data_IF_983124230188
#
_entry.id   IF_983124230188
#
_cell.length_a   1.000
_cell.length_b   1.000
_cell.length_c   1.000
_cell.angle_alpha   90.00
_cell.angle_beta   90.00
_cell.angle_gamma   90.00
#
_symmetry.space_group_name_H-M   'P 1'
#
loop_
_entity.id
_entity.type
_entity.pdbx_description
1 polymer ?
#
# COMPACT_ATOMS: atom_id res chain seq x y z
N UNK A 1 6.18 -2.37 15.81
CA UNK A 1 5.68 -2.42 13.92
C UNK A 1 6.21 -3.91 14.17
N UNK A 2 5.20 -4.23 12.96
CA UNK A 2 5.09 -5.76 12.65
C UNK A 2 6.54 -5.74 11.20
N UNK A 3 7.28 -6.60 11.27
CA UNK A 3 7.92 -6.73 10.41
C UNK A 3 7.44 -6.98 9.62
N UNK A 4 8.48 -6.68 8.08
CA UNK A 4 7.75 -6.64 7.10
C UNK A 4 7.68 -8.13 6.40
N UNK A 5 8.67 -8.93 6.59
CA UNK A 5 8.24 -10.89 6.51
C UNK A 5 7.08 -11.03 7.28
N UNK A 6 6.84 -10.59 8.07
CA UNK A 6 5.34 -11.01 9.32
C UNK A 6 4.00 -10.88 7.99
N UNK A 7 4.18 -9.49 7.41
CA UNK A 7 3.10 -8.82 6.79
C UNK A 7 3.01 -9.57 5.64
N UNK A 8 4.22 -10.32 4.69
CA UNK A 8 4.36 -10.98 3.38
C UNK A 8 3.84 -12.20 3.60
N UNK A 9 4.31 -13.22 4.57
CA UNK A 9 3.67 -14.40 5.57
C UNK A 9 1.96 -14.22 5.75
N UNK A 10 1.36 -13.21 6.28
CA UNK A 10 -0.04 -13.08 5.94
C UNK A 10 -0.76 -12.72 4.90
N UNK A 11 -0.05 -12.23 3.77
CA UNK A 11 -0.26 -11.93 2.51
C UNK A 11 -0.79 -13.53 1.88
N UNK A 12 0.53 -14.45 1.94
CA UNK A 12 0.79 -15.58 1.08
C UNK A 12 0.04 -16.49 1.75
N UNK A 13 -0.82 -16.74 3.44
CA UNK A 13 -1.54 -17.32 3.95
C UNK A 13 -2.93 -16.85 3.02
N UNK A 14 -3.51 -15.16 2.89
CA UNK A 14 -4.48 -15.15 2.44
C UNK A 14 -4.59 -15.63 1.26
N UNK A 15 -3.74 -15.49 0.43
CA UNK A 15 -3.94 -15.98 -1.02
C UNK A 15 -4.17 -17.26 -1.10
N UNK A 16 -3.53 -18.65 -0.34
CA UNK A 16 -3.52 -19.58 0.10
C UNK A 16 -5.07 -20.13 0.25
N UNK A 17 -5.62 -20.02 1.33
CA UNK A 17 -6.94 -19.46 1.80
C UNK A 17 -8.15 -19.21 1.13
N UNK A 18 -7.41 -18.08 -0.39
CA UNK A 18 -8.57 -17.69 -1.20
C UNK A 18 -8.56 -18.65 -2.26
N UNK A 19 -7.41 -19.16 -2.69
CA UNK A 19 -7.60 -20.23 -3.58
C UNK A 19 -8.64 -21.59 -2.98
N UNK A 20 -8.25 -22.18 -1.99
CA UNK A 20 -9.19 -23.37 -1.25
C UNK A 20 -10.59 -22.76 -1.26
N UNK A 21 -11.02 -20.92 -0.71
CA UNK A 21 -12.48 -20.41 -0.71
C UNK A 21 -13.13 -21.00 -2.01
N UNK A 22 -11.89 -20.61 -3.34
CA UNK A 22 -12.34 -20.69 -4.67
C UNK A 22 -13.11 -22.37 -4.73
N UNK A 23 -12.66 -23.23 -4.24
CA UNK A 23 -13.26 -24.78 -4.71
C UNK A 23 -14.15 -24.78 -3.61
N UNK A 24 -14.60 -24.46 -3.05
CA UNK A 24 -15.90 -24.52 -1.76
C UNK A 24 -17.88 -24.25 -2.81
N UNK A 25 -17.80 -25.44 -2.82
CA UNK A 25 -19.50 -25.54 -3.52
C UNK A 25 -20.68 -25.09 -2.77
N UNK A 26 -20.43 -24.88 -1.61
CA UNK A 26 -21.61 -24.45 -0.68
C UNK A 26 -21.35 -23.20 -0.19
N UNK A 27 -23.04 -22.26 -0.30
CA UNK A 27 -22.97 -21.13 -1.35
C UNK A 27 -22.65 -19.99 0.31
N UNK A 28 -23.10 -20.77 1.49
CA UNK A 28 -23.07 -20.15 3.11
C UNK A 28 -21.63 -19.91 3.20
N UNK A 29 -21.10 -21.29 3.58
CA UNK A 29 -19.52 -21.35 4.05
C UNK A 29 -18.95 -20.54 2.72
N UNK A 30 -18.66 -20.50 1.33
CA UNK A 30 -18.43 -19.88 0.95
C UNK A 30 -18.27 -18.31 1.35
N UNK A 31 -19.52 -17.47 1.08
CA UNK A 31 -19.44 -16.37 1.28
C UNK A 31 -19.14 -16.11 2.93
N UNK A 32 -19.32 -16.77 4.18
CA UNK A 32 -18.93 -16.37 5.55
C UNK A 32 -17.51 -16.65 5.14
N UNK A 33 -16.64 -17.58 4.51
CA UNK A 33 -15.29 -17.23 4.35
C UNK A 33 -14.66 -16.59 3.53
N UNK A 34 -15.04 -16.16 2.60
CA UNK A 34 -14.77 -15.11 1.60
C UNK A 34 -14.80 -13.83 2.43
N UNK A 35 -15.72 -13.46 2.94
CA UNK A 35 -15.67 -11.98 3.92
C UNK A 35 -15.15 -11.99 4.88
N UNK A 36 -14.69 -12.95 5.57
CA UNK A 36 -13.44 -13.06 6.51
C UNK A 36 -12.48 -12.79 6.03
N UNK A 37 -11.88 -13.50 4.91
CA UNK A 37 -10.72 -12.71 4.06
C UNK A 37 -10.60 -11.59 3.23
N UNK A 38 -11.81 -11.26 3.00
CA UNK A 38 -11.67 -9.34 2.87
C UNK A 38 -11.13 -8.66 3.77
N UNK A 39 -11.70 -8.38 4.84
CA UNK A 39 -11.75 -8.22 6.19
C UNK A 39 -10.29 -7.93 6.91
N UNK A 40 -9.48 -9.16 6.43
CA UNK A 40 -8.26 -9.55 6.58
C UNK A 40 -7.14 -9.11 5.33
N UNK A 41 -7.51 -9.10 4.46
CA UNK A 41 -6.73 -8.42 3.74
C UNK A 41 -6.89 -6.88 3.79
N UNK A 42 -8.32 -6.47 3.72
CA UNK A 42 -8.26 -5.21 4.48
C UNK A 42 -7.40 -4.65 5.53
N UNK A 43 -7.34 -5.45 6.24
CA UNK A 43 -6.15 -4.96 7.82
C UNK A 43 -4.93 -5.00 7.52
N UNK A 44 -4.58 -6.03 6.43
CA UNK A 44 -3.29 -6.04 6.15
C UNK A 44 -2.72 -4.69 5.16
N UNK A 45 -3.31 -4.57 4.20
CA UNK A 45 -3.23 -2.92 3.41
C UNK A 45 -2.59 -1.78 4.11
N UNK A 46 -3.89 -1.60 5.68
CA UNK A 46 -3.97 -1.00 6.06
C UNK A 46 -2.49 -1.01 7.57
N UNK A 47 -2.21 -1.82 7.59
CA UNK A 47 -1.22 -2.39 8.46
C UNK A 47 0.36 -2.04 7.42
N UNK A 48 0.60 -2.30 5.93
CA UNK A 48 1.56 -2.26 4.91
C UNK A 48 1.43 -0.50 5.15
N UNK A 49 0.34 0.12 5.11
CA UNK A 49 0.09 1.56 4.50
C UNK A 49 0.71 2.73 6.07
N UNK A 50 0.77 1.74 7.07
CA UNK A 50 0.84 2.53 8.05
C UNK A 50 2.27 1.72 8.81
N UNK A 51 2.10 1.30 9.04
CA UNK A 51 3.69 0.55 9.89
C UNK A 51 5.31 0.43 8.38
N UNK A 52 4.88 -0.36 7.38
CA UNK A 52 5.68 -0.39 6.23
C UNK A 52 5.98 0.92 5.29
N UNK A 53 5.05 1.62 4.38
CA UNK A 53 5.10 2.65 3.92
C UNK A 53 5.38 4.01 4.44
N UNK A 54 4.04 4.06 5.68
CA UNK A 54 4.17 5.40 6.06
C UNK A 54 3.98 6.74 5.65
N UNK A 55 4.97 7.69 5.86
CA UNK A 55 5.51 8.74 4.99
C UNK A 55 5.45 8.43 3.37
N UNK A 56 6.15 7.33 3.04
CA UNK A 56 6.25 6.98 1.78
C UNK A 56 4.98 6.62 0.82
N UNK A 57 4.31 6.18 1.62
CA UNK A 57 2.71 6.26 0.73
C UNK A 57 2.69 6.88 -0.56
N UNK A 58 3.31 8.39 -0.30
CA UNK A 58 2.66 9.37 -1.44
C UNK A 58 3.36 9.42 -2.74
N UNK A 59 4.46 8.35 -2.65
CA UNK A 59 4.82 8.29 -3.94
C UNK A 59 4.48 7.03 -4.52
N UNK A 60 3.91 6.56 -3.98
CA UNK A 60 2.96 5.47 -5.02
C UNK A 60 1.34 6.35 -5.60
N UNK A 61 1.56 7.35 -5.74
CA UNK A 61 0.28 8.02 -5.81
C UNK A 61 1.00 8.43 -7.57
N UNK A 62 -0.73 8.58 -8.61
CA UNK A 62 -0.30 8.66 -9.59
C UNK A 62 0.14 10.32 -9.96
N UNK A 63 1.60 10.67 -10.71
CA UNK A 63 1.92 11.75 -11.20
C UNK A 63 0.77 12.95 -11.76
N UNK A 64 0.30 13.56 -11.05
CA UNK A 64 -0.14 14.46 -11.78
C UNK A 64 -0.53 15.08 -12.58
N UNK A 65 -1.45 14.62 -13.60
CA UNK A 65 -1.60 15.35 -15.04
C UNK A 65 -1.38 16.42 -15.26
N UNK A 66 -0.07 16.84 -16.81
CA UNK A 66 0.09 18.41 -16.60
C UNK A 66 0.53 18.67 -14.79
N UNK A 67 1.96 19.29 -14.95
CA UNK A 67 2.42 19.75 -13.48
C UNK A 67 2.01 21.06 -13.93
N UNK A 68 1.37 21.36 -12.88
CA UNK A 68 1.02 22.78 -12.50
C UNK A 68 1.90 23.92 -12.71
N UNK A 69 1.70 24.93 -13.13
CA UNK A 69 2.02 26.00 -12.90
C UNK A 69 3.12 26.33 -11.43
N UNK A 70 1.95 26.05 -10.26
CA UNK A 70 2.20 26.49 -9.37
C UNK A 70 3.28 25.75 -8.65
N UNK A 71 2.31 24.26 -8.54
CA UNK A 71 3.43 23.19 -8.62
C UNK A 71 5.03 22.79 -8.85
N UNK A 72 5.31 23.60 -10.10
CA UNK A 72 6.45 23.93 -10.62
C UNK A 72 7.29 25.09 -9.97
N UNK A 73 6.58 26.06 -9.65
CA UNK A 73 7.11 27.42 -8.80
C UNK A 73 7.54 26.73 -7.45
N UNK A 74 6.31 25.90 -6.83
CA UNK A 74 6.29 25.06 -5.17
C UNK A 74 7.90 24.50 -5.44
N UNK A 75 8.07 23.45 -6.72
CA UNK A 75 9.22 22.72 -6.54
C UNK A 75 10.45 23.80 -6.63
N UNK A 76 10.19 24.92 -7.58
CA UNK A 76 11.57 25.56 -8.25
C UNK A 76 12.05 26.14 -6.89
N UNK A 77 11.07 26.52 -5.45
CA UNK A 77 11.23 27.15 -4.62
C UNK A 77 12.34 26.30 -3.45
N UNK A 78 11.63 24.92 -3.43
CA UNK A 78 11.96 23.72 -2.16
C UNK A 78 13.58 23.09 -2.65
N UNK A 79 13.62 23.45 -3.96
CA UNK A 79 14.86 22.58 -4.64
C UNK A 79 15.99 22.64 -4.08
N UNK A 80 15.84 24.13 -4.04
CA UNK A 80 17.98 24.82 -3.29
C UNK A 80 17.76 24.79 -1.55
N UNK A 81 16.62 24.66 -1.21
CA UNK A 81 16.59 23.86 0.30
C UNK A 81 17.24 22.41 0.64
N UNK A 82 16.37 21.54 -0.38
CA UNK A 82 16.46 20.29 0.01
C UNK A 82 17.42 20.02 -0.96
N UNK A 83 18.72 20.46 -1.55
CA UNK A 83 20.02 20.56 -2.21
C UNK A 83 20.83 20.79 -0.77
N UNK A 84 21.15 21.47 -0.46
CA UNK A 84 21.32 22.26 1.29
C UNK A 84 21.04 20.82 1.90
N UNK A 85 20.48 20.42 2.15
CA UNK A 85 19.51 19.05 3.11
C UNK A 85 20.52 17.72 2.02
N UNK A 86 21.12 17.95 1.18
CA UNK A 86 21.84 16.93 0.95
C UNK A 86 20.75 15.88 0.06
N UNK A 87 20.01 16.18 -0.48
CA UNK A 87 18.74 15.48 -1.82
C UNK A 87 19.98 16.12 -3.33
N UNK A 88 20.47 15.33 -3.74
CA UNK A 88 20.51 15.85 -4.92
C UNK A 88 20.67 15.02 -5.86
N UNK A 89 19.99 14.01 -6.29
CA UNK A 89 19.38 13.86 -7.45
C UNK A 89 18.22 13.07 -6.95
N UNK A 90 16.52 12.96 -7.65
CA UNK A 90 15.45 12.68 -7.31
C UNK A 90 15.59 11.12 -8.14
#
# INVERSE_FOLDING_TARGET
QAPLGSILRDFEAIQREQRECSACTDRQDWWDRRSRLDLRMQTLIQSLQFHVLGCWRGLLLPSPPGKSPILLQECSRLLPELRDCGWRDP
#
